data_IF_042563553081
#
_entry.id   IF_042563553081
#
_cell.length_a   1.000
_cell.length_b   1.000
_cell.length_c   1.000
_cell.angle_alpha   90.00
_cell.angle_beta   90.00
_cell.angle_gamma   90.00
#
_symmetry.space_group_name_H-M   'P 1'
#
loop_
_entity.id
_entity.type
_entity.pdbx_description
1 polymer ?
#
# COMPACT_ATOMS: atom_id res chain seq x y z
N UNK A 1 18.93 9.34 21.04
CA UNK A 1 18.69 8.68 20.80
C UNK A 1 18.22 9.39 20.02
N UNK A 2 17.45 9.35 20.30
CA UNK A 2 17.23 9.17 19.88
C UNK A 2 16.40 9.36 19.46
N UNK A 3 16.33 9.32 19.29
CA UNK A 3 15.96 9.18 18.74
C UNK A 3 15.30 8.41 18.56
N UNK A 4 15.47 8.68 18.05
CA UNK A 4 14.80 8.49 17.55
C UNK A 4 14.23 7.41 17.48
N UNK A 5 15.28 7.91 16.24
CA UNK A 5 14.30 6.34 16.62
C UNK A 5 13.25 5.86 17.90
N UNK A 6 13.36 6.44 18.42
CA UNK A 6 12.64 5.96 19.71
C UNK A 6 11.51 6.57 19.23
N UNK A 7 10.85 7.05 18.65
CA UNK A 7 9.69 7.63 17.99
C UNK A 7 8.95 6.74 18.02
N UNK A 8 8.39 6.37 18.59
CA UNK A 8 6.68 5.32 18.18
C UNK A 8 5.98 5.08 17.35
N UNK A 9 5.82 7.09 17.31
CA UNK A 9 4.56 7.74 16.44
C UNK A 9 5.40 7.75 14.91
N UNK A 10 6.20 7.31 14.55
CA UNK A 10 6.92 7.30 13.12
C UNK A 10 6.24 6.01 12.87
N UNK A 11 6.04 6.50 11.43
CA UNK A 11 5.29 5.33 10.67
C UNK A 11 6.44 4.20 10.08
N UNK A 12 6.20 2.78 10.38
CA UNK A 12 6.66 2.00 9.87
C UNK A 12 7.63 2.14 8.39
N UNK A 13 8.55 2.13 8.32
CA UNK A 13 9.66 2.08 6.80
C UNK A 13 9.35 0.94 5.86
N UNK A 14 9.34 1.20 4.65
CA UNK A 14 9.25 0.33 4.30
C UNK A 14 11.03 -0.77 3.41
N UNK A 15 10.67 -2.42 3.72
CA UNK A 15 11.83 -2.75 3.56
C UNK A 15 12.56 -2.35 2.84
N UNK A 16 11.42 -2.26 1.23
CA UNK A 16 12.22 -1.96 0.10
C UNK A 16 11.71 -0.94 -0.57
N UNK A 17 12.21 0.38 0.03
CA UNK A 17 11.92 1.90 0.06
C UNK A 17 11.61 2.01 -1.98
N UNK A 18 12.78 1.73 -2.61
CA UNK A 18 12.53 1.71 -4.61
C UNK A 18 11.26 1.09 -4.74
N UNK A 19 10.95 0.01 -4.43
CA UNK A 19 9.83 -0.29 -4.80
C UNK A 19 8.51 0.00 -4.14
N UNK A 20 8.63 0.47 -2.51
CA UNK A 20 7.97 1.14 -2.38
C UNK A 20 7.20 2.41 -3.18
N UNK A 21 8.02 3.34 -3.73
CA UNK A 21 8.03 4.47 -4.39
C UNK A 21 7.91 4.46 -5.59
N UNK A 22 8.08 2.97 -6.47
CA UNK A 22 7.49 2.51 -7.69
C UNK A 22 5.88 2.36 -7.34
N UNK A 23 5.70 1.63 -6.44
CA UNK A 23 3.80 1.49 -5.92
C UNK A 23 3.62 2.66 -6.08
N UNK A 24 3.59 3.47 -5.53
CA UNK A 24 3.11 4.79 -5.49
C UNK A 24 2.91 5.17 -6.65
N UNK A 25 4.00 5.29 -7.69
CA UNK A 25 4.08 6.19 -9.43
C UNK A 25 2.74 5.25 -9.84
N UNK A 26 2.65 3.71 -9.58
CA UNK A 26 2.15 2.89 -10.49
C UNK A 26 0.19 3.52 -9.92
N UNK A 27 0.11 3.66 -8.14
CA UNK A 27 -1.02 3.82 -7.91
C UNK A 27 -1.54 5.32 -8.68
N UNK A 28 -0.80 6.14 -8.68
CA UNK A 28 -0.96 7.67 -9.38
C UNK A 28 -1.34 7.49 -10.59
N UNK A 29 -0.68 6.37 -11.54
CA UNK A 29 -0.86 6.26 -13.16
C UNK A 29 -2.01 6.10 -13.11
N UNK A 30 -3.02 4.89 -12.09
CA UNK A 30 -3.41 4.14 -12.27
C UNK A 30 -4.83 5.05 -12.56
N UNK A 31 -4.99 6.28 -11.47
CA UNK A 31 -5.94 6.98 -11.00
C UNK A 31 -5.72 8.14 -12.28
N UNK A 32 -4.65 8.50 -12.40
CA UNK A 32 -4.52 9.57 -14.02
C UNK A 32 -5.03 9.04 -15.40
N UNK A 33 -5.18 7.65 -15.68
CA UNK A 33 -5.50 7.04 -16.31
C UNK A 33 -7.21 6.62 -16.59
N UNK A 34 -7.30 7.25 -15.16
CA UNK A 34 -8.92 7.28 -15.40
C UNK A 34 -9.66 5.94 -14.63
N UNK A 35 -8.41 4.95 -13.81
CA UNK A 35 -9.04 3.74 -13.11
C UNK A 35 -9.76 4.19 -11.81
N UNK A 36 -10.25 3.14 -11.26
CA UNK A 36 -10.80 3.33 -10.07
C UNK A 36 -9.84 3.54 -8.74
N UNK A 37 -9.91 3.66 -7.42
CA UNK A 37 -9.11 3.58 -6.10
C UNK A 37 -8.42 2.01 -5.81
N UNK A 38 -9.58 1.23 -6.34
CA UNK A 38 -9.37 -0.07 -6.48
C UNK A 38 -8.58 -0.71 -6.63
N UNK A 39 -8.35 0.09 -8.28
CA UNK A 39 -7.77 -0.21 -9.03
C UNK A 39 -6.13 -0.15 -8.87
N UNK A 40 -5.79 0.92 -8.44
CA UNK A 40 -4.87 1.66 -8.03
C UNK A 40 -4.23 1.41 -6.66
N UNK A 41 -4.93 0.18 -5.89
CA UNK A 41 -4.82 0.30 -4.73
C UNK A 41 -4.12 -1.57 -5.24
N UNK A 42 -5.43 -1.83 -6.13
CA UNK A 42 -4.64 -3.28 -6.22
C UNK A 42 -3.00 -3.34 -7.20
N UNK A 43 -2.97 -2.29 -8.32
CA UNK A 43 -1.58 -2.45 -8.71
C UNK A 43 -0.60 -2.25 -7.48
N UNK A 44 -1.30 -1.24 -6.64
CA UNK A 44 0.32 -1.18 -5.61
C UNK A 44 0.61 -2.28 -4.70
N UNK A 45 -0.79 -3.17 -4.40
CA UNK A 45 -0.51 -4.08 -4.00
C UNK A 45 0.57 -5.27 -4.00
N UNK A 46 0.73 -5.34 -5.84
CA UNK A 46 1.34 -5.77 -6.44
C UNK A 46 2.22 -5.87 -6.20
N UNK A 47 2.89 -4.86 -5.98
CA UNK A 47 4.07 -4.66 -5.58
C UNK A 47 4.97 -4.70 -4.34
N UNK A 48 3.69 -4.30 -3.59
CA UNK A 48 4.82 -4.52 -2.04
C UNK A 48 4.21 -5.33 -0.87
N UNK A 49 3.24 -6.51 -1.58
CA UNK A 49 2.22 -6.89 -0.69
C UNK A 49 3.22 -7.68 0.27
N UNK A 50 4.51 -8.11 -0.24
CA UNK A 50 5.60 -8.64 0.88
C UNK A 50 5.90 -7.55 2.04
N UNK A 51 5.52 -6.06 2.18
CA UNK A 51 5.79 -5.44 3.23
C UNK A 51 4.87 -5.73 4.04
N UNK A 52 4.44 -5.32 5.17
CA UNK A 52 3.97 -5.23 6.43
C UNK A 52 2.54 -4.08 5.97
N UNK A 53 1.66 -4.85 6.83
CA UNK A 53 0.70 -4.47 6.27
C UNK A 53 0.66 -2.77 6.69
N UNK A 54 1.12 -2.57 7.85
CA UNK A 54 1.14 -0.64 7.53
C UNK A 54 1.80 -0.44 6.57
N UNK A 55 2.78 -0.90 6.11
CA UNK A 55 3.21 -0.22 5.11
C UNK A 55 2.13 -0.25 3.78
N UNK A 56 1.68 -1.12 3.48
CA UNK A 56 1.10 -1.34 2.84
C UNK A 56 -0.16 -0.35 3.08
N UNK A 57 -0.85 -0.15 3.79
CA UNK A 57 -2.00 0.73 3.95
C UNK A 57 -1.45 1.87 3.86
N UNK A 58 -0.38 2.04 4.14
CA UNK A 58 0.38 4.07 3.75
C UNK A 58 0.01 4.16 2.61
N UNK A 59 0.79 3.17 1.61
CA UNK A 59 0.56 3.28 0.05
C UNK A 59 -0.47 3.42 -0.32
N UNK A 60 -1.50 2.95 -0.04
CA UNK A 60 -2.75 3.18 -0.80
C UNK A 60 -3.38 4.42 -0.10
N UNK A 61 -2.95 5.13 0.71
CA UNK A 61 -3.29 6.20 1.10
C UNK A 61 -2.59 7.42 0.25
N UNK A 62 -1.22 7.16 -0.29
CA UNK A 62 -0.31 7.84 -0.98
C UNK A 62 -0.44 7.84 -2.13
N UNK A 63 -0.51 6.59 -2.52
CA UNK A 63 -0.57 6.67 -4.42
C UNK A 63 -2.11 6.10 -5.06
N UNK A 64 -3.14 5.66 -4.34
CA UNK A 64 -4.43 5.72 -4.68
C UNK A 64 -5.77 6.15 -4.03
N UNK A 65 -5.27 7.30 -3.44
CA UNK A 65 -5.71 8.28 -2.91
C UNK A 65 -6.95 7.77 -1.94
N UNK A 66 -6.73 6.54 -1.21
CA UNK A 66 -8.03 6.09 -0.31
C UNK A 66 -7.59 6.82 0.99
N UNK A 67 -8.57 7.00 1.48
CA UNK A 67 -8.53 7.53 2.91
C UNK A 67 -8.08 6.70 3.97
N UNK A 68 -7.24 7.39 4.93
CA UNK A 68 -7.07 6.33 6.62
C UNK A 68 -8.44 5.52 6.56
N UNK A 69 -8.86 5.66 6.89
CA UNK A 69 -10.40 5.40 7.04
C UNK A 69 -11.11 4.10 6.66
N UNK A 70 -10.28 4.24 4.78
CA UNK A 70 -11.02 3.11 3.85
C UNK A 70 -10.07 2.23 3.97
N UNK A 71 -8.70 2.61 4.27
CA UNK A 71 -7.57 2.16 3.46
C UNK A 71 -7.30 0.35 4.15
N UNK A 72 -7.85 -0.09 5.39
CA UNK A 72 -7.85 -1.33 5.96
C UNK A 72 -8.86 -2.06 5.23
N UNK A 73 -9.81 -1.82 4.56
CA UNK A 73 -10.96 -2.32 3.95
C UNK A 73 -10.62 -2.92 2.51
N UNK A 74 -9.75 -1.93 1.89
CA UNK A 74 -9.16 -2.23 0.50
C UNK A 74 -8.39 -3.32 1.28
N UNK A 75 -7.04 -3.18 1.51
CA UNK A 75 -6.49 -4.30 2.05
C UNK A 75 -6.99 -5.22 2.56
N UNK A 76 -7.98 -5.74 3.28
CA UNK A 76 -8.33 -6.83 3.83
C UNK A 76 -8.99 -7.45 2.27
N UNK A 77 -9.95 -7.07 1.63
CA UNK A 77 -10.25 -7.41 0.85
C UNK A 77 -9.39 -7.89 -0.52
N UNK A 78 -7.98 -6.62 -0.96
CA UNK A 78 -7.44 -7.68 -1.87
C UNK A 78 -6.30 -8.33 -1.58
N UNK A 79 -6.13 -8.37 -0.61
CA UNK A 79 -5.07 -9.00 0.28
C UNK A 79 -5.96 -10.98 0.60
N UNK A 80 -7.52 -10.48 0.42
CA UNK A 80 -8.17 -11.83 0.78
C UNK A 80 -8.17 -12.53 -0.87
N UNK A 81 -8.50 -11.63 -1.71
CA UNK A 81 -8.32 -12.39 -3.39
C UNK A 81 -7.24 -13.13 -3.64
N UNK A 82 -5.79 -12.05 -3.47
CA UNK A 82 -5.09 -12.14 -3.44
C UNK A 82 -4.51 -13.75 -3.27
N UNK A 83 -5.03 -13.86 -1.83
CA UNK A 83 -4.32 -15.38 -1.26
C UNK A 83 -5.30 -16.44 -1.77
N UNK A 84 -6.74 -15.76 -2.28
CA UNK A 84 -7.52 -17.34 -2.51
C UNK A 84 -6.87 -17.38 -4.11
N UNK A 85 -6.67 -16.31 -4.75
CA UNK A 85 -5.91 -16.84 -6.35
C UNK A 85 -4.82 -17.57 -6.43
N UNK A 86 -3.80 -17.47 -5.28
CA UNK A 86 -2.68 -17.76 -5.06
C UNK A 86 -2.61 -19.51 -4.36
N UNK A 87 -4.07 -20.01 -3.87
CA UNK A 87 -4.03 -20.86 -3.87
C UNK A 87 -4.81 -21.86 -4.64
N UNK A 88 -4.69 -21.85 -5.95
CA UNK A 88 -5.27 -22.08 -7.20
C UNK A 88 -4.33 -23.21 -7.91
#
# INVERSE_FOLDING_TARGET
MRTKADTPKEPMQPNDPARYAQAIEEGNKQLNQGNSKADAARAIFRLIHAEPREVVLRAFIEGADVTPKGAPTYYYNINRKFRKNKQV
#
